data_IF_894406913360
#
_entry.id   IF_894406913360
#
_cell.length_a   1.000
_cell.length_b   1.000
_cell.length_c   1.000
_cell.angle_alpha   90.00
_cell.angle_beta   90.00
_cell.angle_gamma   90.00
#
_symmetry.space_group_name_H-M   'P 1'
#
loop_
_entity.id
_entity.type
_entity.pdbx_description
1 polymer ?
#
# COMPACT_ATOMS: atom_id res chain seq x y z
N UNK A 1 59.73 -50.41 2.53
CA UNK A 1 58.33 -49.79 2.84
C UNK A 1 58.60 -48.66 2.83
N UNK A 2 58.00 -47.96 1.80
CA UNK A 2 57.71 -46.87 1.36
C UNK A 2 55.98 -45.83 1.67
N UNK A 3 57.02 -45.22 2.66
CA UNK A 3 55.53 -44.01 3.19
C UNK A 3 55.25 -43.00 1.97
N UNK A 4 53.70 -43.18 1.46
CA UNK A 4 53.36 -42.48 0.34
C UNK A 4 52.62 -41.47 1.44
N UNK A 5 52.72 -40.16 0.90
CA UNK A 5 52.34 -38.97 1.67
C UNK A 5 51.07 -38.79 0.67
N UNK A 6 50.05 -38.37 0.98
CA UNK A 6 49.00 -37.71 0.37
C UNK A 6 48.37 -36.45 0.72
N UNK A 7 48.97 -35.21 -0.26
CA UNK A 7 48.44 -33.58 0.08
C UNK A 7 47.04 -33.49 -0.27
N UNK A 8 46.66 -32.93 0.39
CA UNK A 8 45.18 -32.92 0.28
C UNK A 8 45.33 -31.67 0.06
N UNK A 9 44.92 -31.43 -1.36
CA UNK A 9 45.17 -29.78 -1.83
C UNK A 9 43.31 -29.29 -1.30
N UNK A 10 43.16 -28.64 -0.69
CA UNK A 10 42.01 -27.32 -0.30
C UNK A 10 41.79 -26.78 -0.98
N UNK A 11 41.04 -27.02 -2.10
CA UNK A 11 40.73 -25.55 -2.95
C UNK A 11 39.44 -25.22 -2.35
N UNK A 12 40.06 -24.05 -1.49
CA UNK A 12 38.94 -22.60 -1.00
C UNK A 12 38.05 -22.10 -2.62
N UNK A 13 36.72 -22.20 -2.27
CA UNK A 13 36.33 -21.40 -3.65
C UNK A 13 35.90 -20.33 -2.97
N UNK A 14 36.49 -19.31 -3.10
CA UNK A 14 36.04 -17.84 -2.85
C UNK A 14 34.73 -17.46 -4.02
N UNK A 15 33.86 -17.70 -3.35
CA UNK A 15 32.48 -17.20 -4.58
C UNK A 15 32.67 -15.50 -4.48
N UNK A 16 33.16 -14.89 -5.20
CA UNK A 16 32.85 -13.72 -5.43
C UNK A 16 31.50 -13.19 -5.62
N UNK A 17 30.88 -12.71 -5.09
CA UNK A 17 29.82 -11.97 -5.34
C UNK A 17 29.37 -11.09 -6.44
N UNK A 18 29.61 -11.33 -7.10
CA UNK A 18 29.78 -10.80 -8.70
C UNK A 18 27.96 -9.45 -8.22
N UNK A 19 28.88 -7.50 -7.69
CA UNK A 19 28.09 -7.11 -7.74
C UNK A 19 27.32 -6.94 -8.93
N UNK A 20 25.99 -7.32 -9.22
CA UNK A 20 25.25 -6.93 -10.11
C UNK A 20 24.81 -5.46 -10.38
N UNK A 21 25.38 -4.58 -11.64
CA UNK A 21 24.97 -3.35 -11.93
C UNK A 21 23.82 -3.69 -12.12
N UNK A 22 22.92 -3.33 -10.53
CA UNK A 22 21.32 -3.21 -11.26
C UNK A 22 20.97 -1.93 -12.02
N UNK A 23 20.04 -2.26 -13.46
CA UNK A 23 20.02 -1.31 -14.12
C UNK A 23 18.95 -0.03 -13.21
N UNK A 24 18.95 1.32 -13.59
CA UNK A 24 18.29 2.27 -13.18
C UNK A 24 17.01 2.37 -14.14
N UNK A 25 15.78 1.95 -12.80
CA UNK A 25 14.51 1.63 -13.50
C UNK A 25 13.81 2.41 -13.48
N UNK A 26 14.00 3.71 -13.54
CA UNK A 26 13.23 5.05 -13.25
C UNK A 26 12.65 5.63 -12.30
N UNK A 27 12.59 6.52 -11.90
CA UNK A 27 12.11 7.43 -11.08
C UNK A 27 12.48 6.86 -9.77
N UNK A 28 13.30 7.38 -8.32
CA UNK A 28 13.17 6.73 -6.97
C UNK A 28 14.52 7.60 -6.56
N UNK A 29 15.34 6.89 -5.42
CA UNK A 29 16.01 7.56 -4.73
C UNK A 29 17.17 6.55 -4.21
N UNK A 30 18.22 7.01 -4.18
CA UNK A 30 19.49 5.93 -4.07
C UNK A 30 20.06 6.46 -2.18
N UNK A 31 19.33 7.70 -1.75
CA UNK A 31 19.67 8.63 -0.28
C UNK A 31 19.36 8.83 0.60
N UNK A 32 18.23 7.57 0.42
CA UNK A 32 17.05 7.48 1.35
C UNK A 32 17.38 6.23 2.13
N UNK A 33 16.53 6.16 3.20
CA UNK A 33 17.11 4.62 4.38
C UNK A 33 16.99 3.53 3.55
N UNK A 34 17.95 2.75 4.14
CA UNK A 34 17.35 1.20 3.75
C UNK A 34 16.34 0.50 4.53
N UNK A 35 15.71 -0.02 3.75
CA UNK A 35 14.55 -0.65 4.40
C UNK A 35 14.83 -2.07 5.37
N UNK A 36 14.17 -2.13 6.01
CA UNK A 36 15.36 -3.60 7.00
C UNK A 36 15.24 -4.45 6.40
N UNK A 37 15.85 -5.29 6.86
CA UNK A 37 15.99 -6.45 6.33
C UNK A 37 16.19 -6.72 4.71
N UNK A 38 16.41 -5.88 3.99
CA UNK A 38 16.54 -5.66 2.74
C UNK A 38 18.26 -4.93 1.89
N UNK A 39 18.22 -5.22 1.16
CA UNK A 39 19.15 -4.02 -0.11
C UNK A 39 18.75 -3.04 -0.29
N UNK A 40 17.70 -2.95 -0.27
CA UNK A 40 16.67 -1.31 -1.14
C UNK A 40 16.90 -0.41 0.17
N UNK A 41 16.99 0.73 -0.89
CA UNK A 41 16.32 2.43 0.15
C UNK A 41 14.76 2.56 -0.29
N UNK A 42 14.60 2.91 0.51
CA UNK A 42 13.02 3.52 0.48
C UNK A 42 12.69 4.24 -0.60
N UNK A 43 12.09 4.07 -1.66
CA UNK A 43 12.13 4.61 -3.05
C UNK A 43 12.96 4.09 -4.28
N UNK A 44 13.59 3.02 -4.06
CA UNK A 44 15.11 2.38 -4.34
C UNK A 44 14.27 2.11 -5.98
N UNK A 45 15.26 3.09 -7.01
CA UNK A 45 15.07 3.53 -8.15
C UNK A 45 15.69 2.28 -9.29
N UNK A 46 16.38 1.04 -8.37
CA UNK A 46 17.11 -0.01 -8.69
C UNK A 46 16.20 -0.91 -8.73
N UNK A 47 15.16 -0.94 -7.30
CA UNK A 47 14.37 -2.07 -7.05
C UNK A 47 13.72 -2.85 -8.39
N UNK A 48 13.87 -4.19 -8.35
CA UNK A 48 12.89 -4.71 -9.80
C UNK A 48 11.55 -4.57 -9.40
N UNK A 49 10.52 -4.28 -10.59
CA UNK A 49 9.52 -4.34 -10.56
C UNK A 49 8.38 -5.13 -10.62
N UNK A 50 7.45 -5.12 -9.65
CA UNK A 50 6.45 -6.21 -9.78
C UNK A 50 6.29 -6.92 -11.44
N UNK A 51 6.17 -7.76 -11.62
CA UNK A 51 5.51 -8.98 -13.15
C UNK A 51 4.22 -8.01 -13.06
N UNK A 52 3.67 -7.89 -14.50
CA UNK A 52 2.48 -7.49 -14.98
C UNK A 52 1.47 -8.72 -15.01
N UNK A 53 0.50 -8.87 -14.36
CA UNK A 53 -0.67 -9.97 -14.55
C UNK A 53 -1.86 -9.27 -14.82
N UNK A 54 -2.38 -10.19 -15.78
CA UNK A 54 -4.02 -9.44 -15.86
C UNK A 54 -4.87 -9.78 -15.20
N UNK A 55 -5.49 -9.07 -14.55
CA UNK A 55 -6.63 -9.54 -13.97
C UNK A 55 -7.60 -9.98 -14.10
N UNK A 56 -8.62 -10.87 -13.63
CA UNK A 56 -9.75 -11.60 -14.06
C UNK A 56 -11.05 -10.42 -14.06
N UNK A 57 -12.37 -10.47 -14.13
CA UNK A 57 -13.42 -9.38 -14.51
C UNK A 57 -13.50 -9.13 -13.35
N UNK A 58 -13.75 -7.70 -13.35
CA UNK A 58 -14.06 -7.18 -12.10
C UNK A 58 -15.49 -7.82 -11.41
N UNK A 59 -15.48 -8.10 -10.43
CA UNK A 59 -16.81 -8.27 -9.34
C UNK A 59 -16.60 -7.49 -7.94
N UNK A 60 -18.08 -6.88 -8.05
CA UNK A 60 -18.04 -5.58 -6.91
C UNK A 60 -18.75 -6.63 -5.87
N UNK A 61 -17.82 -6.47 -4.54
CA UNK A 61 -18.11 -7.31 -3.19
C UNK A 61 -19.44 -7.00 -2.47
N UNK A 62 -20.03 -6.88 -2.00
CA UNK A 62 -21.25 -6.52 -1.60
C UNK A 62 -20.96 -6.54 -0.10
N UNK A 63 -21.22 -5.82 0.83
CA UNK A 63 -20.93 -5.61 2.02
C UNK A 63 -21.39 -6.74 3.40
N UNK A 64 -20.60 -7.43 4.21
CA UNK A 64 -21.46 -8.95 4.64
C UNK A 64 -22.56 -8.25 5.84
N UNK A 65 -23.27 -8.77 6.17
CA UNK A 65 -24.80 -8.31 6.94
C UNK A 65 -23.55 -7.61 8.73
N UNK A 66 -22.46 -7.94 8.89
CA UNK A 66 -21.71 -7.54 10.56
C UNK A 66 -20.50 -6.10 9.89
N UNK A 67 -20.56 -6.08 8.94
CA UNK A 67 -19.56 -4.90 8.25
C UNK A 67 -20.28 -3.26 8.28
N UNK A 68 -20.15 -2.33 8.69
CA UNK A 68 -19.68 -0.79 8.71
C UNK A 68 -19.78 -0.43 6.81
N UNK A 69 -21.02 -0.28 6.78
CA UNK A 69 -21.04 0.58 5.20
C UNK A 69 -20.58 1.92 5.83
N UNK A 70 -19.35 2.30 4.38
CA UNK A 70 -18.36 3.70 5.07
C UNK A 70 -19.15 4.66 4.06
N UNK A 71 -19.19 3.92 2.81
CA UNK A 71 -19.71 4.60 1.46
C UNK A 71 -20.72 3.25 0.33
N UNK A 72 -21.80 3.78 0.09
CA UNK A 72 -22.87 2.80 -0.90
C UNK A 72 -22.90 3.95 -1.65
N UNK A 73 -22.67 5.09 -2.03
CA UNK A 73 -23.11 6.04 -3.29
C UNK A 73 -24.07 6.72 -3.09
N UNK A 74 -24.80 7.21 -1.55
CA UNK A 74 -25.91 7.90 -0.96
C UNK A 74 -25.45 9.07 -1.04
N UNK A 75 -24.40 9.48 0.30
CA UNK A 75 -23.68 9.94 1.21
C UNK A 75 -22.61 9.88 1.85
N UNK A 76 -21.97 11.03 1.93
CA UNK A 76 -20.89 10.87 2.74
C UNK A 76 -20.63 11.08 4.25
N UNK A 77 -21.84 10.96 4.81
CA UNK A 77 -22.00 11.56 6.10
C UNK A 77 -20.67 10.46 7.41
N UNK A 78 -20.47 9.25 7.56
CA UNK A 78 -19.19 8.44 7.63
C UNK A 78 -17.81 8.89 7.60
N UNK A 79 -17.92 10.51 6.87
CA UNK A 79 -16.44 11.00 6.22
C UNK A 79 -16.61 12.28 6.65
N UNK A 80 -15.34 13.14 7.53
CA UNK A 80 -14.75 14.47 7.33
C UNK A 80 -13.43 14.94 6.65
N UNK A 81 -13.22 16.12 6.67
CA UNK A 81 -12.01 16.71 6.74
C UNK A 81 -10.87 16.05 8.59
N UNK A 82 -9.58 16.45 8.20
CA UNK A 82 -8.58 15.87 9.12
C UNK A 82 -9.11 16.74 10.44
N UNK A 83 -9.86 18.30 10.22
CA UNK A 83 -10.34 19.57 11.29
C UNK A 83 -11.43 18.77 11.85
N UNK A 84 -12.41 17.74 11.28
CA UNK A 84 -13.38 17.73 11.62
C UNK A 84 -15.05 18.12 10.38
N UNK A 85 -14.39 19.33 9.73
CA UNK A 85 -15.35 19.85 8.66
C UNK A 85 -16.21 19.28 7.69
N UNK A 86 -16.96 19.57 7.05
CA UNK A 86 -17.71 18.43 6.27
C UNK A 86 -16.54 18.21 5.09
N UNK A 87 -16.74 17.28 4.40
CA UNK A 87 -16.28 16.99 3.14
C UNK A 87 -15.94 18.15 1.92
N UNK A 88 -15.33 17.87 1.56
CA UNK A 88 -14.98 18.66 0.18
C UNK A 88 -15.40 17.94 -1.32
N UNK A 89 -15.28 17.09 -1.16
CA UNK A 89 -15.31 15.63 -2.14
C UNK A 89 -16.57 15.61 -2.57
N UNK A 90 -17.21 15.61 -3.96
CA UNK A 90 -18.45 15.58 -4.67
C UNK A 90 -18.43 13.87 -4.73
N UNK A 91 -20.44 14.01 -4.72
CA UNK A 91 -20.75 12.23 -4.82
C UNK A 91 -20.76 12.36 -6.76
N UNK A 92 -20.42 11.61 -7.55
CA UNK A 92 -21.34 11.74 -8.81
C UNK A 92 -21.51 10.29 -8.78
N UNK A 93 -22.61 10.20 -10.32
CA UNK A 93 -23.14 8.86 -10.52
C UNK A 93 -23.00 7.60 -9.46
N UNK A 94 -23.15 7.96 -8.04
CA UNK A 94 -23.26 6.93 -7.04
C UNK A 94 -21.78 6.36 -6.69
N UNK A 95 -20.48 7.20 -6.60
CA UNK A 95 -19.30 7.28 -6.25
C UNK A 95 -18.68 8.48 -5.60
N UNK A 96 -17.67 8.43 -5.13
CA UNK A 96 -17.28 9.66 -4.69
C UNK A 96 -15.99 10.02 -5.32
N UNK A 97 -16.14 11.26 -5.54
CA UNK A 97 -14.35 11.88 -6.23
C UNK A 97 -13.72 13.04 -5.86
N UNK A 98 -12.28 12.69 -5.60
CA UNK A 98 -11.86 13.77 -4.67
C UNK A 98 -11.43 14.79 -5.52
N UNK A 99 -11.44 15.97 -4.65
CA UNK A 99 -11.40 17.18 -5.73
C UNK A 99 -10.14 17.74 -5.22
N UNK A 100 -9.41 18.48 -6.41
CA UNK A 100 -8.22 18.35 -6.03
C UNK A 100 -8.28 19.43 -4.91
N UNK A 101 -7.13 19.91 -4.06
CA UNK A 101 -6.40 20.77 -2.85
C UNK A 101 -8.07 21.09 -2.14
N UNK A 102 -8.86 20.13 -1.93
CA UNK A 102 -10.00 20.06 -1.04
C UNK A 102 -9.67 19.63 0.48
N UNK A 103 -8.20 18.51 0.59
CA UNK A 103 -8.15 17.74 1.48
C UNK A 103 -8.79 16.60 1.17
N UNK A 104 -7.55 15.31 2.22
CA UNK A 104 -7.90 13.82 2.20
C UNK A 104 -9.03 14.12 3.13
N UNK A 105 -9.37 12.83 3.06
CA UNK A 105 -11.08 12.46 3.91
C UNK A 105 -10.65 11.65 5.03
N UNK A 106 -11.26 11.63 6.33
CA UNK A 106 -10.62 10.39 7.04
C UNK A 106 -12.32 10.60 7.58
N UNK A 107 -12.47 8.53 7.80
CA UNK A 107 -13.60 8.20 8.53
C UNK A 107 -13.97 9.21 9.61
N UNK A 108 -15.30 9.20 10.49
CA UNK A 108 -15.47 9.82 11.91
C UNK A 108 -15.42 8.94 12.61
N UNK A 109 -15.64 7.77 12.24
CA UNK A 109 -15.21 6.43 13.36
C UNK A 109 -14.05 5.87 13.59
N UNK A 110 -13.63 5.40 14.27
CA UNK A 110 -12.09 4.84 14.94
C UNK A 110 -12.20 3.50 14.49
N UNK A 111 -11.22 2.84 13.87
CA UNK A 111 -11.24 1.19 13.85
C UNK A 111 -9.30 0.69 14.33
N UNK A 112 -9.57 -0.60 14.99
CA UNK A 112 -8.53 -1.50 15.02
C UNK A 112 -8.26 -2.66 14.02
N UNK A 113 -7.67 -3.60 14.22
CA UNK A 113 -7.82 -5.06 13.16
C UNK A 113 -9.21 -5.05 12.63
N UNK A 114 -9.34 -5.21 10.99
CA UNK A 114 -10.16 -5.19 10.35
C UNK A 114 -9.84 -5.53 8.66
N UNK A 115 -11.13 -6.35 8.41
CA UNK A 115 -11.01 -6.35 6.84
C UNK A 115 -12.01 -4.86 6.20
N UNK A 116 -11.02 -5.13 5.60
CA UNK A 116 -11.86 -3.36 4.47
C UNK A 116 -11.84 -3.66 3.22
N UNK A 117 -12.88 -3.17 2.55
CA UNK A 117 -13.44 -3.61 1.43
C UNK A 117 -13.22 -2.02 0.96
N UNK A 118 -12.65 -1.76 -0.57
CA UNK A 118 -12.77 -0.42 -1.32
C UNK A 118 -12.81 -0.82 -2.72
N UNK A 119 -13.77 -0.40 -3.60
CA UNK A 119 -13.25 -0.20 -4.74
C UNK A 119 -12.58 1.04 -5.27
N UNK A 120 -12.03 1.56 -5.91
CA UNK A 120 -11.79 2.90 -6.63
C UNK A 120 -11.15 2.61 -8.22
N UNK A 121 -11.05 3.96 -9.03
CA UNK A 121 -10.43 4.07 -10.13
C UNK A 121 -9.55 5.49 -10.32
N UNK A 122 -9.05 4.86 -11.45
CA UNK A 122 -7.90 6.25 -11.51
C UNK A 122 -8.83 6.93 -12.31
N UNK A 123 -8.33 8.01 -12.39
CA UNK A 123 -9.37 9.30 -13.27
C UNK A 123 -8.53 8.62 -14.57
N UNK A 124 -9.65 9.22 -15.71
CA UNK A 124 -9.41 8.99 -17.57
C UNK A 124 -8.61 10.25 -18.11
N UNK A 125 -8.21 10.36 -18.52
CA UNK A 125 -7.48 11.13 -19.10
C UNK A 125 -5.81 12.23 -18.52
N UNK A 126 -5.92 11.47 -17.70
CA UNK A 126 -4.61 11.63 -16.88
C UNK A 126 -3.07 11.38 -17.87
N UNK A 127 -2.28 12.13 -18.17
CA UNK A 127 -1.12 12.12 -19.16
C UNK A 127 0.06 12.24 -18.32
N UNK A 128 0.05 12.70 -17.10
CA UNK A 128 1.34 12.77 -15.61
C UNK A 128 2.40 11.02 -15.56
N UNK A 129 2.93 11.10 -15.20
CA UNK A 129 3.82 9.98 -15.30
C UNK A 129 4.13 9.84 -13.66
N UNK A 130 4.87 8.72 -13.58
CA UNK A 130 5.18 8.09 -12.31
C UNK A 130 3.84 8.44 -10.92
N UNK A 131 4.34 8.73 -10.06
CA UNK A 131 3.30 9.57 -8.65
C UNK A 131 2.46 10.28 -8.94
N UNK A 132 2.94 10.89 -10.39
CA UNK A 132 1.87 12.01 -10.50
C UNK A 132 1.08 11.61 -11.43
N UNK A 133 0.57 10.66 -11.42
CA UNK A 133 -0.57 9.72 -12.52
C UNK A 133 -1.66 9.43 -11.08
N UNK A 134 -3.00 9.47 -11.08
CA UNK A 134 -3.81 9.18 -10.84
C UNK A 134 -3.54 8.81 -9.17
N UNK A 135 -2.78 9.76 -8.18
CA UNK A 135 -2.10 9.37 -7.25
C UNK A 135 -3.37 9.52 -6.06
N UNK A 136 -3.03 8.85 -4.78
CA UNK A 136 -4.28 8.78 -3.81
C UNK A 136 -3.52 7.95 -2.84
N UNK A 137 -4.14 7.33 -1.81
CA UNK A 137 -3.83 6.30 -0.42
C UNK A 137 -5.10 5.71 -0.17
N UNK A 138 -5.23 4.77 0.34
CA UNK A 138 -6.39 3.99 1.72
C UNK A 138 -4.81 3.98 2.40
N UNK A 139 -5.02 4.76 3.73
CA UNK A 139 -3.98 5.35 5.05
C UNK A 139 -4.97 4.87 6.18
N UNK A 140 -4.82 3.37 6.20
CA UNK A 140 -5.67 2.51 8.03
C UNK A 140 -4.87 3.36 9.02
N UNK A 141 -5.70 3.83 9.45
CA UNK A 141 -5.58 4.50 11.29
C UNK A 141 -4.64 5.56 10.62
N UNK A 142 -4.85 6.21 9.65
CA UNK A 142 -4.30 7.59 9.21
C UNK A 142 -2.65 7.10 9.32
N UNK A 143 -1.90 6.21 9.46
CA UNK A 143 -0.69 5.75 9.42
C UNK A 143 -0.45 4.77 8.50
N UNK A 144 -1.03 3.67 8.07
CA UNK A 144 -0.46 2.46 7.06
C UNK A 144 -0.86 2.66 5.53
N UNK A 145 -0.19 2.97 5.03
CA UNK A 145 -0.88 3.56 3.93
C UNK A 145 -0.76 2.06 3.06
N UNK A 146 -1.86 2.26 2.07
CA UNK A 146 -1.98 0.99 0.86
C UNK A 146 -1.99 2.11 -0.46
N UNK A 147 -1.11 2.34 -1.41
CA UNK A 147 -0.79 2.54 -2.60
C UNK A 147 -1.93 3.10 -3.28
N UNK A 148 -2.46 3.71 -3.71
CA UNK A 148 -3.72 4.00 -4.75
C UNK A 148 -3.20 4.95 -6.13
N UNK A 149 -2.29 4.45 -6.93
CA UNK A 149 -2.07 5.31 -8.27
C UNK A 149 -2.07 4.21 -9.41
N UNK A 150 -2.74 5.13 -10.40
CA UNK A 150 -2.42 4.56 -12.00
C UNK A 150 -0.95 3.55 -12.19
N UNK A 151 -1.05 2.57 -12.38
CA UNK A 151 0.02 1.58 -12.52
C UNK A 151 0.23 0.74 -14.12
N UNK A 152 -1.16 1.41 -14.71
CA UNK A 152 -1.51 0.59 -15.69
C UNK A 152 -0.73 1.19 -16.82
N UNK A 153 0.29 0.61 -17.38
CA UNK A 153 1.31 1.20 -18.25
C UNK A 153 2.14 2.46 -17.69
N UNK A 154 2.24 2.79 -16.62
CA UNK A 154 3.14 3.31 -16.09
C UNK A 154 3.98 2.90 -14.71
N UNK A 155 5.16 3.33 -14.62
CA UNK A 155 6.66 2.72 -14.30
C UNK A 155 6.55 4.18 -13.24
N UNK A 156 6.99 3.38 -12.05
CA UNK A 156 7.90 4.47 -10.98
C UNK A 156 8.37 3.25 -9.79
N UNK A 157 8.89 3.79 -8.76
CA UNK A 157 9.38 2.93 -7.91
C UNK A 157 8.45 1.92 -6.99
N UNK A 158 9.48 1.12 -7.09
CA UNK A 158 8.62 -0.78 -6.94
C UNK A 158 7.07 -0.21 -5.77
N UNK A 159 8.42 0.30 -4.22
CA UNK A 159 7.17 0.34 -2.76
C UNK A 159 6.30 1.67 -3.57
N UNK A 160 6.27 2.50 -4.56
CA UNK A 160 5.23 3.33 -4.27
C UNK A 160 4.41 3.01 -5.65
N UNK A 161 4.25 1.56 -6.02
CA UNK A 161 3.31 1.26 -7.14
C UNK A 161 1.74 0.87 -6.57
N UNK A 162 0.69 1.03 -7.28
CA UNK A 162 -0.44 0.70 -6.29
C UNK A 162 -0.37 -0.71 -5.88
N UNK A 163 -1.00 -1.03 -4.12
CA UNK A 163 -1.20 -1.66 -3.55
C UNK A 163 -0.08 -2.27 -2.43
N UNK A 164 0.99 -1.20 -2.57
CA UNK A 164 2.44 -1.49 -1.88
C UNK A 164 1.35 -0.81 -0.76
N UNK A 165 2.40 -1.57 0.15
CA UNK A 165 2.76 -0.80 1.77
C UNK A 165 3.83 0.07 1.23
N UNK A 166 3.17 1.22 1.19
CA UNK A 166 4.21 2.87 0.71
C UNK A 166 5.20 2.71 1.54
N UNK A 167 6.45 2.39 0.77
CA UNK A 167 7.82 3.06 0.66
C UNK A 167 8.06 1.67 1.42
N UNK A 168 7.62 0.63 1.80
CA UNK A 168 8.22 -0.80 3.02
C UNK A 168 7.90 -1.43 1.79
N UNK A 169 7.18 -2.14 0.96
CA UNK A 169 7.04 -3.56 0.22
C UNK A 169 6.01 -3.12 -0.79
N UNK A 170 6.69 -3.38 -2.53
CA UNK A 170 6.37 -3.68 -3.51
C UNK A 170 4.82 -4.56 -3.68
N UNK A 171 3.77 -4.08 -4.09
CA UNK A 171 3.08 -5.39 -4.63
C UNK A 171 3.68 -6.86 -5.24
N UNK A 172 3.14 -8.09 -4.73
CA UNK A 172 4.39 -9.10 -5.42
C UNK A 172 3.81 -8.87 -7.05
N UNK A 173 2.81 -8.62 -7.72
CA UNK A 173 2.32 -8.49 -8.83
C UNK A 173 1.69 -7.05 -9.04
N UNK A 174 1.78 -6.46 -10.33
CA UNK A 174 1.17 -5.25 -10.94
C UNK A 174 -0.08 -5.96 -11.72
N UNK A 175 -1.44 -5.92 -10.79
CA UNK A 175 -2.73 -6.32 -11.70
C UNK A 175 -3.90 -5.22 -11.47
N UNK A 176 -3.02 -3.72 -11.96
CA UNK A 176 -3.65 -2.45 -12.44
C UNK A 176 -4.60 -2.61 -13.66
N UNK A 177 -5.79 -2.32 -13.79
CA UNK A 177 -6.61 -2.49 -14.78
C UNK A 177 -6.61 -0.93 -15.73
N UNK A 178 -6.81 -0.51 -16.82
CA UNK A 178 -6.76 0.81 -17.36
C UNK A 178 -7.54 1.97 -16.97
N UNK A 179 -7.00 2.84 -16.88
CA UNK A 179 -7.81 4.65 -16.46
C UNK A 179 -9.07 4.38 -16.59
N UNK A 180 -10.10 4.71 -15.62
CA UNK A 180 -11.41 4.80 -15.24
C UNK A 180 -11.97 3.54 -14.91
N UNK A 181 -11.25 2.30 -15.39
CA UNK A 181 -11.53 0.95 -14.85
C UNK A 181 -11.81 0.94 -13.46
N UNK A 182 -12.70 0.73 -12.95
CA UNK A 182 -12.59 -0.09 -11.56
C UNK A 182 -11.84 -1.28 -11.06
N UNK A 183 -11.44 -0.95 -9.83
CA UNK A 183 -10.34 -1.91 -8.92
C UNK A 183 -11.03 -2.01 -7.62
N UNK A 184 -10.45 -3.27 -6.98
CA UNK A 184 -10.76 -3.25 -5.78
C UNK A 184 -9.48 -3.99 -5.29
N UNK A 185 -9.37 -3.23 -3.33
CA UNK A 185 -8.80 -3.81 -2.53
C UNK A 185 -9.51 -4.63 -1.66
N UNK A 186 -9.29 -5.56 -1.29
CA UNK A 186 -9.55 -6.67 -0.02
C UNK A 186 -8.60 -6.72 0.58
N UNK A 187 -8.10 -6.09 2.19
CA UNK A 187 -7.35 -5.56 3.18
C UNK A 187 -7.45 -6.68 4.53
N UNK A 188 -6.67 -7.31 4.93
CA UNK A 188 -6.48 -7.65 5.63
C UNK A 188 -5.53 -7.17 6.47
N UNK A 189 -6.26 -6.30 7.96
CA UNK A 189 -4.99 -5.28 8.64
C UNK A 189 -5.40 -5.59 9.94
N UNK A 190 -4.48 -6.31 10.76
CA UNK A 190 -4.01 -6.59 12.31
C UNK A 190 -3.20 -5.44 12.99
N UNK A 191 -3.76 -4.45 13.96
CA UNK A 191 -3.29 -3.14 14.37
C UNK A 191 -1.92 -4.00 15.28
N UNK A 192 -1.05 -3.00 15.71
CA UNK A 192 0.24 -3.39 16.46
C UNK A 192 -0.65 -3.29 17.81
N UNK A 193 0.15 -4.10 18.48
CA UNK A 193 0.03 -4.25 20.21
C UNK A 193 0.79 -3.90 20.84
N UNK A 194 0.47 -2.87 21.67
CA UNK A 194 1.62 -1.87 22.28
C UNK A 194 1.02 -2.32 24.48
N UNK A 195 2.42 -2.58 25.00
CA UNK A 195 2.08 -2.64 26.34
C UNK A 195 1.82 -1.09 27.08
N UNK A 196 1.13 -1.36 28.35
CA UNK A 196 0.92 0.15 29.28
C UNK A 196 2.01 1.20 28.90
N UNK A 197 3.33 0.59 28.94
CA UNK A 197 4.42 1.70 28.90
C UNK A 197 4.65 2.48 27.53
N UNK A 198 4.37 1.63 26.47
CA UNK A 198 4.27 1.83 25.15
C UNK A 198 5.11 1.34 24.58
N UNK A 199 5.52 0.30 25.08
CA UNK A 199 6.53 -0.72 24.26
C UNK A 199 5.84 -1.64 23.13
N UNK A 200 6.14 -1.58 22.33
CA UNK A 200 5.62 -2.29 21.12
C UNK A 200 6.22 -3.73 21.43
N UNK A 201 4.65 -4.52 21.31
CA UNK A 201 4.35 -6.20 21.89
C UNK A 201 4.12 -6.80 20.61
N UNK A 202 3.82 -6.30 19.52
CA UNK A 202 3.55 -7.10 18.30
C UNK A 202 3.09 -5.51 17.17
N UNK A 203 4.08 -6.17 16.16
CA UNK A 203 3.66 -5.00 14.74
C UNK A 203 2.66 -4.96 14.24
N UNK A 204 2.15 -3.86 13.05
CA UNK A 204 1.19 -4.29 12.08
C UNK A 204 1.35 -5.28 11.46
N UNK A 205 0.57 -6.08 10.95
CA UNK A 205 0.84 -6.86 9.65
C UNK A 205 -0.37 -6.62 8.92
N UNK A 206 -0.17 -6.43 7.63
CA UNK A 206 -1.28 -6.08 6.10
C UNK A 206 -1.33 -7.43 5.39
N UNK A 207 -2.40 -7.96 4.88
CA UNK A 207 -2.53 -9.05 3.40
C UNK A 207 -3.47 -8.31 2.65
N UNK A 208 -2.88 -7.86 1.50
CA UNK A 208 -3.88 -7.12 0.63
C UNK A 208 -4.14 -8.34 -0.57
N UNK A 209 -5.46 -8.29 -1.11
CA UNK A 209 -6.08 -8.87 -2.39
C UNK A 209 -6.39 -7.32 -3.27
N UNK A 210 -5.25 -7.35 -4.47
CA UNK A 210 -6.07 -6.27 -5.37
C UNK A 210 -6.65 -7.02 -6.76
N UNK A 211 -7.27 -6.86 -7.30
CA UNK A 211 -8.61 -7.29 -8.07
C UNK A 211 -8.99 -8.93 -8.20
N UNK A 212 -8.63 -9.01 -6.30
CA UNK A 212 -9.00 -10.38 -6.34
C UNK A 212 -7.55 -11.62 -6.27
N UNK A 213 -6.61 -10.90 -7.02
CA UNK A 213 -5.02 -11.45 -6.55
C UNK A 213 -4.66 -11.13 -5.35
N UNK A 214 -4.00 -11.69 -4.88
CA UNK A 214 -2.81 -11.57 -3.53
C UNK A 214 -1.64 -11.28 -3.84
N UNK A 215 -1.39 -9.57 -3.41
CA UNK A 215 -0.21 -8.56 -3.47
C UNK A 215 0.36 -8.27 -2.71
N UNK A 216 -0.14 -8.60 -1.17
CA UNK A 216 0.48 -8.77 -0.13
C UNK A 216 -0.02 -9.83 0.98
N UNK A 217 0.94 -10.44 1.52
CA UNK A 217 0.99 -11.69 2.04
C UNK A 217 1.14 -11.43 3.42
N UNK A 218 0.49 -10.90 4.28
CA UNK A 218 0.76 -11.09 5.32
C UNK A 218 1.74 -9.96 6.04
N UNK A 219 2.15 -9.33 5.58
CA UNK A 219 3.55 -8.37 5.62
C UNK A 219 3.07 -7.60 7.15
N UNK A 220 4.64 -7.75 7.63
CA UNK A 220 4.81 -7.01 8.72
C UNK A 220 5.38 -5.55 8.50
N UNK A 221 4.62 -4.44 9.04
CA UNK A 221 4.88 -3.21 8.93
C UNK A 221 6.02 -2.76 9.74
N UNK A 222 6.94 -1.92 9.25
CA UNK A 222 7.92 -1.72 9.95
C UNK A 222 7.76 -0.18 10.68
N UNK A 223 6.41 0.46 10.54
CA UNK A 223 5.69 1.36 11.42
C UNK A 223 5.02 2.04 10.44
N UNK A 224 4.69 3.48 10.69
CA UNK A 224 3.94 4.35 9.77
C UNK A 224 4.31 4.74 8.35
N UNK A 225 3.97 4.40 7.40
CA UNK A 225 4.28 4.45 6.31
C UNK A 225 4.14 6.24 6.00
N UNK A 226 5.44 6.41 5.06
CA UNK A 226 6.09 7.64 4.77
C UNK A 226 6.59 7.70 3.13
N UNK A 227 6.64 9.34 2.79
CA UNK A 227 7.96 9.35 1.87
C UNK A 227 9.14 9.41 2.10
N UNK A 228 9.95 8.39 1.69
CA UNK A 228 11.54 8.54 1.71
C UNK A 228 11.95 8.49 3.33
N UNK A 229 11.14 7.60 4.08
CA UNK A 229 11.37 7.10 5.30
C UNK A 229 11.05 6.13 6.01
N UNK A 230 11.79 5.51 7.23
CA UNK A 230 10.82 4.42 7.50
C UNK A 230 10.48 4.96 8.99
N UNK A 231 8.79 4.68 9.04
CA UNK A 231 8.66 5.39 10.39
C UNK A 231 8.64 4.56 11.42
N UNK A 232 8.79 5.17 12.87
CA UNK A 232 8.74 4.35 13.74
C UNK A 232 7.57 4.03 14.61
N UNK A 233 7.03 2.98 15.24
CA UNK A 233 6.23 2.49 15.83
C UNK A 233 6.04 3.36 17.34
N UNK A 234 4.85 4.05 17.52
CA UNK A 234 4.59 4.93 19.15
C UNK A 234 3.26 4.38 19.29
N UNK A 235 3.14 4.33 20.45
CA UNK A 235 1.79 3.82 21.54
C UNK A 235 0.83 4.70 20.68
N UNK A 236 -0.11 3.76 19.96
CA UNK A 236 -1.44 4.43 19.60
C UNK A 236 -2.56 3.27 19.74
N UNK A 237 -3.95 3.64 19.69
CA UNK A 237 -4.85 2.84 19.79
C UNK A 237 -6.01 3.07 18.17
N UNK A 238 -7.00 2.26 18.31
CA UNK A 238 -7.93 2.61 17.61
C UNK A 238 -7.90 4.11 16.36
N UNK A 239 -7.57 4.37 15.31
CA UNK A 239 -7.69 5.56 14.64
C UNK A 239 -8.64 5.45 13.26
N UNK A 240 -9.01 6.72 12.74
CA UNK A 240 -9.64 7.14 11.47
C UNK A 240 -9.07 6.27 10.05
N UNK A 241 -9.64 5.51 9.21
CA UNK A 241 -9.26 5.17 8.09
C UNK A 241 -9.43 6.93 7.19
N UNK A 242 -8.66 6.56 6.10
CA UNK A 242 -8.22 8.24 5.27
C UNK A 242 -8.11 7.40 4.12
N UNK A 243 -8.93 8.65 3.26
CA UNK A 243 -8.46 8.49 1.50
C UNK A 243 -7.55 9.90 1.53
N UNK A 244 -6.79 9.78 0.41
CA UNK A 244 -6.12 10.77 -0.06
C UNK A 244 -6.31 11.78 -0.81
N UNK A 245 -6.41 13.26 -0.48
CA UNK A 245 -6.10 13.95 -2.23
C UNK A 245 -4.51 14.46 -2.58
N UNK A 246 -4.42 13.71 -3.27
CA UNK A 246 -2.97 13.89 -3.77
C UNK A 246 -3.06 15.08 -5.05
N UNK A 247 -4.07 15.44 -5.43
CA UNK A 247 -4.68 16.56 -6.48
C UNK A 247 -4.48 15.82 -7.75
N UNK A 248 -5.54 14.40 -7.82
CA UNK A 248 -5.77 13.61 -8.83
C UNK A 248 -7.25 13.39 -8.32
N UNK A 249 -8.32 13.35 -9.46
CA UNK A 249 -9.59 13.45 -9.26
C UNK A 249 -9.79 11.50 -9.31
N UNK A 250 -9.27 10.74 -8.44
CA UNK A 250 -9.54 9.93 -7.80
C UNK A 250 -10.55 9.17 -7.22
N UNK A 251 -11.51 8.37 -7.76
CA UNK A 251 -12.86 7.85 -7.42
C UNK A 251 -12.87 6.55 -6.69
N UNK A 252 -14.09 6.55 -5.80
CA UNK A 252 -14.14 5.65 -4.29
C UNK A 252 -15.92 5.38 -4.86
N UNK A 253 -16.08 4.06 -4.48
CA UNK A 253 -17.39 3.39 -4.17
C UNK A 253 -17.43 1.87 -3.56
N UNK A 254 -18.06 1.58 -3.11
CA UNK A 254 -18.31 0.61 -2.36
C UNK A 254 -17.56 0.09 -1.18
N UNK A 255 -17.33 1.05 -0.25
CA UNK A 255 -16.30 1.00 0.94
C UNK A 255 -17.30 0.55 2.24
N UNK A 256 -16.99 -0.82 2.43
CA UNK A 256 -16.80 -1.10 3.97
C UNK A 256 -16.03 -2.09 4.85
N UNK A 257 -15.77 -1.65 5.90
CA UNK A 257 -15.15 -2.33 6.51
C UNK A 257 -15.76 -3.12 7.83
N UNK A 258 -15.58 -4.28 8.05
CA UNK A 258 -15.55 -5.08 9.35
C UNK A 258 -14.55 -5.71 10.26
N UNK A 259 -14.84 -5.11 11.35
CA UNK A 259 -13.68 -4.94 12.58
C UNK A 259 -13.44 -6.86 12.69
N UNK A 260 -12.18 -7.18 13.05
CA UNK A 260 -11.45 -8.11 13.63
C UNK A 260 -10.97 -7.95 15.24
N UNK A 261 -11.39 -9.49 16.07
CA UNK A 261 -11.26 -9.20 17.23
C UNK A 261 -9.32 -8.99 17.28
N UNK A 262 -9.11 -8.47 17.96
CA UNK A 262 -7.41 -8.69 18.44
C UNK A 262 -7.14 -9.28 19.43
#
# INVERSE_FOLDING_TARGET
MKKTVIILAIFGFVAAKAQQNLPVLGDGYQDTPLIPGTQWHVHDNRRPYPPVVKPGAFVSVPAPADAVVLFDGTNMDKWCKSDGSPSGWRIVDGYMEAVPKQGSLRTKDSFGSCQLHVEWASPVGVTSKSQSRGNSGVIIQGMYEIQVLDNYGNTTYADGQAASIYGQYPPLVNVCRPQGEWQSYDIIFNAPKFAEDGKLLSPAYITVFHNGVLVQNHREVFGPTGHKTIGKYSKHGRRPLSLQDHGNPTRYKYIWIRELED
#
